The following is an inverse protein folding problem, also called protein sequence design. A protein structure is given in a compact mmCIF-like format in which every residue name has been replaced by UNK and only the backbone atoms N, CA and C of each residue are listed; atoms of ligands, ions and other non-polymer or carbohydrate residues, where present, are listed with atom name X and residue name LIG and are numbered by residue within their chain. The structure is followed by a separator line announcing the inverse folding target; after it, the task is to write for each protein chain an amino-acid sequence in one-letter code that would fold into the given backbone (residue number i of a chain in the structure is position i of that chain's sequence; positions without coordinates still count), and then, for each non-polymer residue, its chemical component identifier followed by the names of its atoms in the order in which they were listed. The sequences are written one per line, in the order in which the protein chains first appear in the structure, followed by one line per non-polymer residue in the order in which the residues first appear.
data_IF_357174664896
#
_entry.id   IF_357174664896
#
_cell.length_a   1.000
_cell.length_b   1.000
_cell.length_c   1.000
_cell.angle_alpha   90.00
_cell.angle_beta   90.00
_cell.angle_gamma   90.00
#
_symmetry.space_group_name_H-M   'P 1'
#
loop_
_entity.id
_entity.type
_entity.pdbx_description
1 polymer ?
#
# COMPACT_ATOMS: atom_id res chain seq x y z
N UNK A 1 -28.75 -3.05 -5.53
CA UNK A 1 -27.77 -3.16 -4.72
C UNK A 1 -26.05 -2.68 -4.70
N UNK A 2 -26.09 -2.34 -3.32
CA UNK A 2 -24.67 -1.58 -3.21
C UNK A 2 -23.72 -2.66 -3.39
N UNK A 3 -22.61 -2.91 -3.96
CA UNK A 3 -21.22 -3.70 -3.83
C UNK A 3 -20.61 -3.13 -2.74
N UNK A 4 -20.81 -3.64 -1.53
CA UNK A 4 -19.43 -3.50 -0.47
C UNK A 4 -18.31 -4.29 -0.86
N UNK A 5 -16.98 -3.92 -1.42
CA UNK A 5 -16.26 -4.66 -1.95
C UNK A 5 -15.58 -4.43 -0.59
N UNK A 6 -14.77 -6.31 -0.86
CA UNK A 6 -13.82 -6.52 0.84
C UNK A 6 -12.55 -5.65 0.78
N UNK A 7 -12.72 -4.84 1.36
CA UNK A 7 -11.41 -4.27 1.66
C UNK A 7 -10.33 -4.86 2.57
N UNK A 8 -8.70 -4.78 2.29
CA UNK A 8 -7.63 -5.32 3.67
C UNK A 8 -7.13 -4.06 3.40
N UNK A 9 -6.52 -4.16 4.80
CA UNK A 9 -5.37 -2.79 5.59
C UNK A 9 -3.92 -3.28 5.36
N UNK A 10 -3.72 -2.48 4.60
CA UNK A 10 -2.14 -2.42 3.93
C UNK A 10 -0.99 -1.82 5.30
N UNK A 11 -0.42 -2.41 5.86
CA UNK A 11 0.56 -1.49 6.26
C UNK A 11 2.15 -1.66 6.28
N UNK A 12 2.45 -0.33 5.23
CA UNK A 12 3.56 -0.71 4.87
C UNK A 12 4.34 -0.88 6.12
N UNK A 13 5.28 -1.21 5.87
CA UNK A 13 6.29 -2.50 7.52
C UNK A 13 7.73 -1.46 7.25
N UNK A 14 7.75 -1.15 5.88
CA UNK A 14 9.16 -0.27 5.71
C UNK A 14 9.23 -0.25 4.18
N UNK A 15 10.24 0.88 4.22
CA UNK A 15 10.76 1.40 2.82
C UNK A 15 12.10 1.52 2.72
N UNK A 16 12.80 1.05 2.81
CA UNK A 16 14.60 0.76 2.54
C UNK A 16 15.29 1.12 1.18
N UNK A 17 16.24 1.87 1.16
CA UNK A 17 17.32 2.02 0.38
C UNK A 17 18.19 0.28 0.45
N UNK A 18 18.09 -0.51 -0.17
CA UNK A 18 18.72 -2.49 0.49
C UNK A 18 20.27 -1.88 -0.49
N UNK A 19 20.17 -1.15 -1.64
CA UNK A 19 21.95 -1.16 -2.43
C UNK A 19 21.48 0.18 -3.13
N UNK A 20 22.89 0.90 -3.18
CA UNK A 20 23.46 1.88 -4.32
C UNK A 20 23.45 3.27 -3.01
N UNK A 21 23.69 4.57 -3.83
CA UNK A 21 23.67 5.63 -2.62
C UNK A 21 22.38 6.07 -2.25
N UNK A 22 22.67 6.25 -1.03
CA UNK A 22 21.41 7.36 -0.64
C UNK A 22 20.56 8.20 -1.50
N UNK A 23 19.51 8.56 -1.78
CA UNK A 23 19.09 9.08 -3.23
C UNK A 23 18.19 10.69 -2.55
N UNK A 24 17.76 10.78 -1.00
CA UNK A 24 17.14 11.28 -1.27
C UNK A 24 17.55 13.01 0.06
N UNK A 25 18.60 13.46 -0.74
CA UNK A 25 19.58 14.04 0.31
C UNK A 25 18.63 15.93 0.17
N UNK A 26 17.86 16.14 -0.99
CA UNK A 26 17.49 17.18 -0.99
C UNK A 26 15.48 16.62 -1.22
N UNK A 27 15.37 15.61 -0.66
CA UNK A 27 14.07 15.06 -0.22
C UNK A 27 13.46 14.13 -1.34
N UNK A 28 11.91 13.90 -0.98
CA UNK A 28 11.25 12.51 -1.69
C UNK A 28 9.96 12.69 -1.32
N UNK A 29 9.63 11.71 -2.26
CA UNK A 29 7.98 11.26 -1.86
C UNK A 29 7.60 9.81 -1.28
N UNK A 30 7.23 9.54 -0.87
CA UNK A 30 6.89 7.98 -0.43
C UNK A 30 4.81 8.26 -0.66
N UNK A 31 4.52 7.53 -1.70
CA UNK A 31 3.09 7.52 -2.02
C UNK A 31 2.72 5.95 -2.05
N UNK A 32 1.61 5.80 -1.74
CA UNK A 32 0.62 4.85 -2.21
C UNK A 32 -0.76 5.19 -2.94
N UNK A 33 -0.77 4.67 -4.33
CA UNK A 33 -1.63 5.07 -5.23
C UNK A 33 -2.73 3.59 -5.24
N UNK A 34 -4.31 4.21 -5.20
CA UNK A 34 -5.07 3.46 -5.77
C UNK A 34 -5.90 3.99 -7.28
N UNK A 35 -5.43 2.42 -8.25
CA UNK A 35 -6.31 2.99 -9.20
C UNK A 35 -7.81 3.65 -9.29
N UNK A 36 -8.01 4.52 -10.25
CA UNK A 36 -9.17 5.08 -10.81
C UNK A 36 -10.69 4.08 -9.94
N UNK A 37 -11.34 4.49 -10.08
CA UNK A 37 -12.66 3.50 -9.02
C UNK A 37 -13.68 4.40 -9.23
N UNK A 38 -14.34 5.35 -10.23
CA UNK A 38 -15.88 5.30 -10.65
C UNK A 38 -16.58 4.60 -10.97
N UNK A 39 -17.28 4.12 -9.83
CA UNK A 39 -18.55 3.00 -10.90
C UNK A 39 -19.91 3.69 -11.05
N UNK A 40 -20.42 3.41 -12.35
CA UNK A 40 -21.81 3.82 -12.67
C UNK A 40 -22.62 2.86 -12.80
N UNK A 41 -24.03 2.66 -12.17
CA UNK A 41 -24.69 2.06 -12.20
C UNK A 41 -26.32 2.41 -13.22
N UNK A 42 -25.79 1.75 -14.37
CA UNK A 42 -27.05 1.96 -15.56
C UNK A 42 -27.91 0.92 -15.70
N UNK A 43 -28.92 1.11 -15.69
CA UNK A 43 -29.62 -0.30 -15.93
C UNK A 43 -29.71 -1.54 -15.26
N UNK A 44 -29.44 -1.44 -13.58
CA UNK A 44 -28.42 -2.64 -13.17
C UNK A 44 -27.03 -3.39 -13.78
N UNK A 45 -26.77 -2.94 -14.24
CA UNK A 45 -25.14 -3.27 -14.74
C UNK A 45 -24.44 -2.58 -14.35
N UNK A 46 -22.97 -2.73 -13.48
CA UNK A 46 -22.10 -1.67 -12.62
C UNK A 46 -20.98 -1.70 -14.53
N UNK A 47 -20.84 -0.48 -14.29
CA UNK A 47 -19.86 -0.07 -15.72
C UNK A 47 -18.62 1.01 -14.98
N UNK A 48 -17.43 0.73 -14.95
CA UNK A 48 -16.19 1.10 -14.42
C UNK A 48 -16.13 2.27 -14.99
N UNK A 49 -15.90 3.58 -15.01
CA UNK A 49 -15.26 4.66 -15.69
C UNK A 49 -14.05 5.48 -15.49
N UNK A 50 -13.08 5.03 -16.69
CA UNK A 50 -11.71 5.05 -16.13
C UNK A 50 -10.83 6.27 -16.12
N UNK A 51 -12.32 7.40 -15.45
CA UNK A 51 -12.11 8.91 -15.32
C UNK A 51 -11.68 9.66 -14.19
N UNK A 52 -11.88 8.54 -13.51
CA UNK A 52 -11.36 9.38 -11.81
C UNK A 52 -10.37 9.65 -11.40
N UNK A 53 -9.63 10.71 -10.84
CA UNK A 53 -8.19 10.66 -10.42
C UNK A 53 -8.11 9.09 -9.23
N UNK A 54 -6.82 8.95 -9.93
CA UNK A 54 -6.23 7.52 -8.82
C UNK A 54 -6.32 8.45 -6.97
N UNK A 55 -6.13 7.86 -6.30
CA UNK A 55 -6.44 8.60 -4.85
C UNK A 55 -4.60 8.04 -4.48
N UNK A 56 -3.85 9.06 -4.05
CA UNK A 56 -3.15 9.21 -3.81
C UNK A 56 -2.85 9.25 -2.03
N UNK A 57 -2.28 8.01 -1.36
CA UNK A 57 -1.94 8.86 0.39
C UNK A 57 -0.68 9.10 0.41
N UNK A 58 0.06 9.89 1.12
CA UNK A 58 1.00 10.20 1.28
C UNK A 58 1.52 9.38 2.35
N UNK A 59 2.77 8.56 1.97
CA UNK A 59 3.59 8.14 3.56
C UNK A 59 3.92 8.80 4.05
N UNK A 60 4.98 9.47 3.36
CA UNK A 60 6.12 10.62 3.46
C UNK A 60 6.36 11.19 2.19
N UNK A 61 6.64 12.47 2.77
CA UNK A 61 7.14 13.63 1.72
C UNK A 61 7.57 14.71 2.85
N UNK A 62 8.86 15.37 1.92
CA UNK A 62 9.92 16.31 2.29
C UNK A 62 10.51 16.85 1.01
N UNK A 63 10.71 18.50 1.09
CA UNK A 63 11.29 18.92 -0.11
C UNK A 63 12.07 20.05 0.82
N UNK A 64 13.27 20.34 0.00
CA UNK A 64 14.10 20.89 0.03
C UNK A 64 15.08 20.69 1.19
N UNK A 65 14.73 19.30 1.95
CA UNK A 65 15.56 18.61 2.86
C UNK A 65 15.62 16.68 2.93
N UNK A 66 16.67 16.67 3.83
CA UNK A 66 17.15 15.66 3.54
C UNK A 66 15.94 14.79 3.77
N UNK A 67 15.57 13.29 3.83
CA UNK A 67 14.46 12.76 4.13
C UNK A 67 14.71 11.77 5.10
N UNK A 68 14.01 12.09 6.42
CA UNK A 68 14.46 11.27 7.70
C UNK A 68 14.93 9.83 7.20
N UNK A 69 16.10 9.29 7.89
CA UNK A 69 16.36 8.22 7.37
C UNK A 69 16.71 7.66 9.08
N UNK A 70 16.12 6.28 8.91
CA UNK A 70 16.31 5.42 10.35
C UNK A 70 17.41 4.40 9.66
N UNK A 71 17.75 3.39 10.79
CA UNK A 71 19.23 2.39 10.50
C UNK A 71 18.91 1.79 9.39
N UNK A 72 20.01 0.97 9.45
CA UNK A 72 19.94 0.03 7.93
C UNK A 72 19.30 1.07 6.77
N UNK A 73 19.22 2.20 6.40
CA UNK A 73 18.43 2.25 5.01
C UNK A 73 16.85 2.82 4.84
N UNK A 74 16.29 2.32 6.13
CA UNK A 74 15.13 2.67 6.64
C UNK A 74 14.69 4.45 6.18
N UNK A 75 13.28 4.34 5.47
CA UNK A 75 13.15 5.81 5.84
C UNK A 75 11.87 5.78 6.84
N UNK A 76 11.77 6.99 7.85
CA UNK A 76 10.85 6.93 9.13
C UNK A 76 9.31 7.87 7.85
N UNK A 77 8.69 6.55 7.98
CA UNK A 77 7.30 7.49 7.31
C UNK A 77 6.59 7.83 8.44
N UNK A 78 5.29 9.11 7.83
CA UNK A 78 4.46 9.71 8.50
C UNK A 78 3.89 8.65 9.16
N UNK A 79 2.77 8.16 7.96
CA UNK A 79 1.94 7.23 7.92
C UNK A 79 2.30 5.77 7.61
N UNK A 80 2.06 4.60 7.93
CA UNK A 80 2.23 3.42 7.64
C UNK A 80 0.73 2.86 6.83
N UNK A 81 -0.28 2.80 6.90
CA UNK A 81 -1.28 2.52 6.31
C UNK A 81 -2.35 2.25 5.96
N UNK A 82 -3.03 1.79 4.32
CA UNK A 82 -3.99 2.07 3.43
C UNK A 82 -5.01 1.32 3.69
N UNK A 83 -6.37 1.42 3.17
CA UNK A 83 -7.25 0.45 3.16
C UNK A 83 -7.61 0.23 1.87
N UNK A 84 -7.01 -1.25 1.31
CA UNK A 84 -6.85 -1.37 -0.33
C UNK A 84 -8.00 -2.19 -0.63
N UNK A 85 -8.76 -2.79 -1.70
CA UNK A 85 -9.86 -3.57 -2.32
C UNK A 85 -8.90 -4.93 -2.53
N UNK A 86 -10.04 -6.03 -1.75
CA UNK A 86 -8.98 -7.31 -1.56
C UNK A 86 -8.40 -7.77 -3.48
N UNK A 87 -9.58 -7.68 -4.12
CA UNK A 87 -9.35 -7.94 -5.81
C UNK A 87 -8.70 -6.81 -6.72
N UNK A 88 -8.19 -5.74 -5.82
CA UNK A 88 -7.30 -4.36 -5.98
C UNK A 88 -6.22 -4.60 -6.73
N UNK A 89 -5.43 -3.57 -6.53
CA UNK A 89 -3.86 -3.44 -6.09
C UNK A 89 -3.60 -2.05 -5.37
N UNK A 90 -2.24 -2.19 -5.01
CA UNK A 90 -1.58 -1.37 -4.47
C UNK A 90 -0.46 -0.97 -5.15
N UNK A 91 -0.54 0.32 -5.65
CA UNK A 91 0.55 0.74 -6.36
C UNK A 91 1.24 1.63 -5.28
N UNK A 92 3.09 1.31 -5.03
CA UNK A 92 3.43 2.34 -4.13
C UNK A 92 5.05 2.81 -4.81
N UNK A 93 4.79 4.55 -4.72
CA UNK A 93 5.41 4.75 -5.77
C UNK A 93 6.48 5.88 -5.10
N UNK A 94 7.96 5.74 -5.38
CA UNK A 94 8.60 6.47 -4.41
C UNK A 94 9.60 7.72 -5.74
N UNK A 95 10.06 8.43 -4.98
CA UNK A 95 10.68 9.71 -5.83
C UNK A 95 11.60 10.16 -5.06
N UNK A 96 12.41 10.54 -5.40
CA UNK A 96 13.47 11.10 -5.56
C UNK A 96 13.57 12.97 -5.82
N UNK A 97 14.02 13.61 -5.16
CA UNK A 97 13.99 15.34 -5.53
C UNK A 97 15.41 15.67 -5.92
N UNK A 98 15.64 16.36 -6.97
CA UNK A 98 16.78 17.56 -6.71
C UNK A 98 16.55 18.71 -5.85
N UNK A 99 17.73 19.34 -5.59
CA UNK A 99 17.95 20.96 -4.86
C UNK A 99 16.84 21.96 -5.69
N UNK A 100 16.27 21.83 -6.84
CA UNK A 100 15.22 22.53 -7.45
C UNK A 100 13.97 22.23 -7.29
N UNK A 101 14.12 20.39 -6.38
CA UNK A 101 12.83 20.37 -6.03
C UNK A 101 12.31 19.31 -7.11
N UNK A 102 12.62 19.43 -8.10
CA UNK A 102 11.92 18.60 -9.51
C UNK A 102 12.56 16.51 -9.23
N UNK A 103 11.38 16.15 -10.05
CA UNK A 103 11.50 14.66 -10.07
C UNK A 103 13.16 14.19 -10.31
N UNK A 104 14.03 13.37 -9.74
CA UNK A 104 15.41 12.99 -10.43
C UNK A 104 15.22 12.06 -10.58
N UNK A 105 14.98 10.90 -9.46
CA UNK A 105 14.51 9.38 -10.03
C UNK A 105 12.97 9.08 -9.56
N UNK A 106 12.80 8.06 -9.69
CA UNK A 106 11.17 7.46 -9.38
C UNK A 106 11.33 6.09 -9.58
N UNK A 107 10.86 4.94 -8.73
CA UNK A 107 10.22 4.02 -8.63
C UNK A 107 9.03 3.91 -7.91
N UNK A 108 8.02 2.56 -8.77
CA UNK A 108 7.06 2.06 -8.83
C UNK A 108 7.34 0.45 -8.31
N UNK A 109 6.13 0.15 -7.79
CA UNK A 109 5.88 -1.14 -7.47
C UNK A 109 4.74 -1.52 -7.04
N UNK A 110 3.98 -2.77 -7.63
CA UNK A 110 2.78 -2.83 -7.74
C UNK A 110 2.71 -4.45 -6.84
N UNK A 111 1.65 -4.18 -5.76
CA UNK A 111 1.09 -4.87 -4.83
C UNK A 111 0.04 -5.85 -5.31
N UNK A 112 -0.38 -6.99 -5.23
CA UNK A 112 -1.29 -7.92 -4.70
C UNK A 112 -2.06 -8.07 -3.59
N UNK A 113 -2.95 -7.64 -3.32
CA UNK A 113 -3.50 -7.58 -1.45
C UNK A 113 -4.03 -9.23 -1.39
N UNK A 114 -3.85 -9.34 0.24
CA UNK A 114 -3.66 -10.20 0.57
C UNK A 114 -4.44 -10.50 1.67
N UNK A 115 -5.29 -11.53 2.06
CA UNK A 115 -6.45 -11.82 3.30
C UNK A 115 -5.36 -11.44 4.43
N UNK A 116 -4.28 -11.88 4.35
CA UNK A 116 -3.18 -11.53 5.52
C UNK A 116 -1.54 -11.98 5.19
N UNK A 117 -0.91 -12.28 5.46
CA UNK A 117 0.72 -12.37 5.98
C UNK A 117 1.84 -11.24 5.20
N UNK A 118 2.48 -11.11 4.61
CA UNK A 118 3.69 -10.46 4.19
C UNK A 118 3.93 -10.28 3.05
N UNK A 119 3.78 -9.33 2.34
CA UNK A 119 4.55 -9.67 1.01
C UNK A 119 5.54 -7.68 0.98
N UNK A 120 6.65 -8.60 -0.11
CA UNK A 120 7.98 -7.74 0.15
C UNK A 120 8.03 -7.78 -1.61
N UNK A 121 8.79 -6.80 -2.16
CA UNK A 121 8.80 -6.04 -3.36
C UNK A 121 10.31 -5.37 -3.41
N UNK A 122 10.62 -4.89 -4.53
CA UNK A 122 11.61 -4.59 -4.83
C UNK A 122 12.06 -3.41 -6.18
N UNK A 123 12.20 -2.19 -6.10
CA UNK A 123 12.27 -1.57 -7.45
C UNK A 123 13.62 -0.35 -7.44
N UNK A 124 13.85 0.03 -8.97
CA UNK A 124 14.95 0.99 -9.14
C UNK A 124 14.77 2.10 -8.59
N UNK A 125 15.44 2.89 -8.46
CA UNK A 125 14.65 4.94 -8.61
C UNK A 125 15.85 5.41 -9.80
N UNK A 126 14.80 5.40 -11.18
CA UNK A 126 15.90 5.39 -12.10
C UNK A 126 16.57 4.97 -12.90
N UNK A 127 17.39 5.24 -13.73
CA UNK A 127 18.40 4.45 -15.02
C UNK A 127 19.37 4.51 -14.63
N UNK A 128 19.81 5.67 -13.98
CA UNK A 128 21.67 6.10 -13.12
C UNK A 128 22.30 5.33 -13.06
N UNK A 129 23.46 4.52 -13.22
CA UNK A 129 24.39 3.98 -12.54
C UNK A 129 25.47 4.78 -11.46
N UNK A 130 25.05 4.51 -10.13
CA UNK A 130 25.09 2.90 -9.63
C UNK A 130 23.87 2.86 -9.25
N UNK A 131 22.97 2.21 -9.88
CA UNK A 131 21.05 1.81 -9.70
C UNK A 131 20.77 1.98 -7.84
N UNK A 132 20.36 2.60 -7.71
CA UNK A 132 19.49 2.94 -6.01
C UNK A 132 18.39 1.60 -6.13
N UNK A 133 18.50 0.49 -5.69
CA UNK A 133 17.79 -0.36 -5.24
C UNK A 133 16.71 0.02 -4.04
N UNK A 134 15.37 -0.33 -4.03
CA UNK A 134 14.44 0.27 -3.14
C UNK A 134 13.87 -0.98 -2.48
N UNK A 135 13.36 -1.79 -1.24
CA UNK A 135 12.72 -2.76 -0.65
C UNK A 135 11.60 -1.99 -0.33
N UNK A 136 10.80 -2.90 -0.59
CA UNK A 136 9.18 -2.24 0.60
C UNK A 136 8.73 -3.67 0.60
N UNK A 137 7.92 -3.79 1.99
CA UNK A 137 7.26 -4.86 3.01
C UNK A 137 6.37 -4.04 3.66
N UNK A 138 5.14 -5.00 3.23
CA UNK A 138 3.60 -4.50 3.26
C UNK A 138 3.03 -6.05 3.95
N UNK A 139 2.72 -5.66 5.32
CA UNK A 139 1.54 -6.34 6.08
C UNK A 139 0.12 -6.16 6.15
N UNK A 140 -0.41 -7.87 5.47
CA UNK A 140 -2.01 -7.33 5.06
C UNK A 140 -2.62 -8.31 6.22
N UNK A 141 -3.81 -7.21 6.31
CA UNK A 141 -4.70 -8.07 7.45
C UNK A 141 -6.02 -7.62 7.13
N UNK A 142 -6.90 -8.81 7.12
CA UNK A 142 -8.66 -8.71 6.29
C UNK A 142 -9.15 -7.63 7.16
N UNK A 143 -9.86 -6.52 6.71
CA UNK A 143 -10.83 -5.69 7.61
C UNK A 143 -12.06 -6.48 8.05
N UNK A 144 -12.53 -6.97 8.87
CA UNK A 144 -14.01 -7.89 8.93
C UNK A 144 -14.96 -6.65 9.05
N UNK A 145 -15.36 -6.82 7.52
CA UNK A 145 -16.51 -5.83 7.77
C UNK A 145 -17.96 -6.29 8.20
N UNK A 146 -17.75 -6.14 9.38
CA UNK A 146 -19.41 -6.20 10.09
C UNK A 146 -19.74 -7.58 10.00
N UNK A 147 -20.29 -8.26 11.22
CA UNK A 147 -20.76 -9.60 12.14
C UNK A 147 -21.87 -9.79 11.06
N UNK A 148 -22.83 -9.49 10.74
CA UNK A 148 -23.58 -9.81 9.31
C UNK A 148 -22.76 -10.47 8.51
N UNK A 149 -22.00 -10.30 7.73
CA UNK A 149 -21.65 -10.82 6.76
C UNK A 149 -21.20 -11.91 6.75
N UNK A 150 -20.45 -12.51 8.13
CA UNK A 150 -20.03 -13.75 8.55
C UNK A 150 -20.88 -14.58 8.55
N UNK A 151 -22.26 -13.99 9.42
CA UNK A 151 -23.44 -14.57 8.96
C UNK A 151 -24.13 -15.93 8.44
N UNK A 152 -23.78 -14.99 6.94
CA UNK A 152 -24.14 -15.37 5.72
C UNK A 152 -23.53 -16.51 4.95
N UNK A 153 -22.40 -16.95 5.30
CA UNK A 153 -21.63 -18.03 5.06
C UNK A 153 -21.66 -18.93 5.74
N UNK A 154 -22.17 -19.05 6.08
CA UNK A 154 -23.38 -21.06 7.49
C UNK A 154 -22.32 -21.34 8.22
N UNK A 155 -21.00 -20.31 8.86
CA UNK A 155 -20.77 -20.52 10.12
C UNK A 155 -21.55 -20.94 11.60
N UNK A 156 -21.66 -22.07 11.81
CA UNK A 156 -22.56 -21.69 13.23
C UNK A 156 -21.93 -21.36 13.97
N UNK A 157 -22.49 -20.15 15.33
CA UNK A 157 -22.01 -19.25 16.04
C UNK A 157 -21.01 -20.44 17.20
N UNK A 158 -21.18 -21.67 17.52
CA UNK A 158 -20.18 -22.60 18.27
C UNK A 158 -19.11 -22.43 17.90
N UNK A 159 -18.63 -22.91 16.12
CA UNK A 159 -17.90 -23.41 15.89
C UNK A 159 -16.84 -22.01 15.96
N UNK A 160 -16.93 -20.62 16.07
CA UNK A 160 -16.40 -19.98 16.27
C UNK A 160 -16.19 -19.44 17.48
N UNK A 161 -16.78 -20.05 18.76
CA UNK A 161 -16.41 -20.21 20.20
C UNK A 161 -15.36 -20.97 20.50
N UNK A 162 -15.31 -22.37 19.99
CA UNK A 162 -14.84 -22.82 20.11
C UNK A 162 -13.28 -22.93 19.24
N UNK A 163 -13.38 -22.51 17.82
CA UNK A 163 -11.80 -21.86 17.31
C UNK A 163 -11.08 -20.86 18.17
N UNK A 164 -11.55 -20.29 18.81
CA UNK A 164 -10.95 -18.84 19.88
C UNK A 164 -10.65 -19.42 20.96
N UNK A 165 -11.79 -20.67 21.52
CA UNK A 165 -11.57 -21.23 22.77
C UNK A 165 -10.08 -22.24 22.88
N UNK A 166 -9.99 -22.75 21.51
CA UNK A 166 -8.83 -23.63 21.08
C UNK A 166 -7.53 -23.15 21.18
N UNK A 167 -7.38 -22.16 21.21
CA UNK A 167 -5.80 -21.51 20.64
C UNK A 167 -5.22 -21.13 22.16
N UNK A 168 -5.82 -21.33 23.38
CA UNK A 168 -5.12 -20.90 24.53
C UNK A 168 -4.06 -21.85 24.80
N UNK A 169 -2.69 -21.41 24.77
CA UNK A 169 -1.75 -22.26 25.41
C UNK A 169 -0.71 -20.92 25.59
#
# INVERSE_FOLDING_TARGET
MERIHETVQATILGVRVKNGPWPFDYGGKVACLSPPRTYKVTDGKVFYTTHAPSMEVVMLASRGRTMPKGSYGYLLLSRHVVSVELEGSLNVVIQAYSESGDITAQGEVCFTPKACNISQETCFLGDSDPKVEVEITVAWSLLVSNRRHLMMNGMDFNELKEAVSGMGV
#
